data_IF_933659947777
#
_entry.id   IF_933659947777
#
_cell.length_a   1.000
_cell.length_b   1.000
_cell.length_c   1.000
_cell.angle_alpha   90.00
_cell.angle_beta   90.00
_cell.angle_gamma   90.00
#
_symmetry.space_group_name_H-M   'P 1'
#
loop_
_entity.id
_entity.type
_entity.pdbx_description
1 polymer ?
#
# COMPACT_ATOMS: atom_id res chain seq x y z
N UNK A 1 -73.12 40.11 46.93
CA UNK A 1 -71.95 40.53 46.47
C UNK A 1 -70.45 39.96 46.34
N UNK A 2 -70.22 38.97 45.89
CA UNK A 2 -69.03 38.08 46.18
C UNK A 2 -68.18 38.01 45.03
N UNK A 3 -67.31 38.61 45.14
CA UNK A 3 -65.77 38.92 43.90
C UNK A 3 -65.53 37.62 43.22
N UNK A 4 -64.71 36.99 42.73
CA UNK A 4 -64.30 35.76 42.09
C UNK A 4 -63.33 36.29 42.20
N UNK A 5 -62.02 35.89 42.53
CA UNK A 5 -60.89 36.14 42.29
C UNK A 5 -59.72 34.96 40.58
N UNK A 6 -59.73 35.34 39.96
CA UNK A 6 -59.22 34.36 38.83
C UNK A 6 -57.46 34.10 39.37
N UNK A 7 -56.81 32.78 39.68
CA UNK A 7 -55.45 32.94 39.14
C UNK A 7 -55.28 32.28 38.22
N UNK A 8 -54.93 32.84 37.09
CA UNK A 8 -53.84 32.12 36.22
C UNK A 8 -53.12 31.26 36.40
N UNK A 9 -52.73 30.07 36.68
CA UNK A 9 -51.27 29.58 36.68
C UNK A 9 -51.26 29.59 35.27
N UNK A 10 -49.84 29.88 34.89
CA UNK A 10 -48.72 30.25 33.94
C UNK A 10 -47.72 28.99 34.05
N UNK A 11 -48.16 27.94 33.53
CA UNK A 11 -47.11 26.57 33.04
C UNK A 11 -46.21 27.06 32.03
N UNK A 12 -45.62 27.40 32.54
CA UNK A 12 -44.01 27.81 31.71
C UNK A 12 -43.51 26.14 31.00
N UNK A 13 -43.73 25.74 29.99
CA UNK A 13 -42.89 24.89 29.38
C UNK A 13 -41.53 25.27 29.39
N UNK A 14 -40.55 24.42 29.43
CA UNK A 14 -38.96 24.59 29.65
C UNK A 14 -38.81 23.46 28.90
N UNK A 15 -38.69 23.36 27.47
CA UNK A 15 -37.93 22.87 26.62
C UNK A 15 -36.01 22.77 26.97
N UNK A 16 -36.50 21.74 27.56
CA UNK A 16 -34.49 21.35 27.31
C UNK A 16 -33.80 20.74 26.55
N UNK A 17 -33.31 21.51 25.32
CA UNK A 17 -32.52 20.91 24.55
C UNK A 17 -31.60 20.37 24.68
N UNK A 18 -31.39 18.87 24.56
CA UNK A 18 -30.60 18.12 24.76
C UNK A 18 -29.75 18.46 23.75
N UNK A 19 -28.79 19.16 23.88
CA UNK A 19 -27.21 19.08 22.95
C UNK A 19 -26.62 17.94 23.62
N UNK A 20 -26.66 16.73 22.98
CA UNK A 20 -25.87 15.28 22.75
C UNK A 20 -24.51 16.05 22.79
N UNK A 21 -23.10 15.70 23.13
CA UNK A 21 -22.21 15.92 22.89
C UNK A 21 -22.03 15.42 20.94
N UNK A 22 -21.98 16.27 20.27
CA UNK A 22 -21.57 15.86 18.59
C UNK A 22 -20.26 14.95 18.83
N UNK A 23 -20.05 13.58 18.43
CA UNK A 23 -18.96 12.77 18.37
C UNK A 23 -18.35 13.66 17.32
N UNK A 24 -17.18 14.59 17.78
CA UNK A 24 -16.05 15.18 16.64
C UNK A 24 -15.46 13.93 15.82
N UNK A 25 -16.16 13.65 14.31
CA UNK A 25 -15.17 12.77 13.25
C UNK A 25 -14.20 13.08 12.99
N UNK A 26 -13.25 12.56 13.06
CA UNK A 26 -11.53 12.03 12.82
C UNK A 26 -11.83 13.13 11.21
N UNK A 27 -10.87 14.03 11.14
CA UNK A 27 -10.54 14.50 9.82
C UNK A 27 -9.53 13.72 8.88
N UNK A 28 -9.50 13.73 7.91
CA UNK A 28 -8.39 13.01 7.31
C UNK A 28 -7.01 13.21 7.23
N UNK A 29 -6.58 13.86 7.49
CA UNK A 29 -5.24 13.98 8.20
C UNK A 29 -4.92 13.35 9.72
N UNK A 30 -6.01 13.34 10.38
CA UNK A 30 -5.79 12.68 11.78
C UNK A 30 -6.13 11.67 11.47
N UNK A 31 -6.72 10.59 10.48
CA UNK A 31 -7.25 9.42 10.42
C UNK A 31 -5.86 8.72 9.54
N UNK A 32 -5.20 9.44 8.87
CA UNK A 32 -4.03 9.18 7.96
C UNK A 32 -2.75 8.95 9.75
N UNK A 33 -2.71 10.30 9.82
CA UNK A 33 -2.21 10.01 11.65
C UNK A 33 -1.53 9.00 12.09
N UNK A 34 -3.32 8.72 12.67
CA UNK A 34 -3.66 7.63 13.44
C UNK A 34 -3.36 6.41 12.96
N UNK A 35 -3.16 5.93 11.66
CA UNK A 35 -3.08 4.87 11.06
C UNK A 35 -1.52 3.98 10.76
N UNK A 36 -1.08 5.84 10.80
CA UNK A 36 0.73 5.05 10.54
C UNK A 36 0.98 5.21 12.05
N UNK A 37 0.77 5.45 12.69
CA UNK A 37 1.21 5.66 14.54
C UNK A 37 0.55 4.43 14.42
N UNK A 38 0.08 3.62 14.26
CA UNK A 38 -0.98 2.67 14.81
C UNK A 38 0.22 1.62 13.89
N UNK A 39 0.09 1.06 12.71
CA UNK A 39 1.33 0.63 11.85
C UNK A 39 2.87 0.61 12.72
N UNK A 40 3.43 2.03 13.46
CA UNK A 40 4.32 1.74 13.75
C UNK A 40 4.41 0.91 15.30
N UNK A 41 3.67 1.33 15.81
CA UNK A 41 3.51 0.79 17.75
C UNK A 41 3.46 -0.70 17.48
N UNK A 42 2.28 -1.23 16.42
CA UNK A 42 2.06 -2.50 16.32
C UNK A 42 2.62 -3.31 15.86
N UNK A 43 3.16 -2.83 14.50
CA UNK A 43 3.90 -3.74 13.33
C UNK A 43 6.04 -3.73 13.54
N UNK A 44 6.01 -2.53 14.26
CA UNK A 44 7.60 -2.77 14.47
C UNK A 44 8.27 -4.07 14.79
N UNK A 45 8.14 -4.92 15.67
CA UNK A 45 8.35 -6.39 15.75
C UNK A 45 7.91 -7.36 14.74
N UNK A 46 7.32 -7.30 13.89
CA UNK A 46 6.92 -7.69 12.24
C UNK A 46 8.49 -8.52 11.88
N UNK A 47 8.43 -9.90 12.12
CA UNK A 47 9.60 -10.77 11.63
C UNK A 47 9.35 -11.04 10.46
N UNK A 48 10.37 -11.89 10.15
CA UNK A 48 10.86 -12.77 9.04
C UNK A 48 9.91 -13.07 8.38
N UNK A 49 9.09 -13.63 6.70
CA UNK A 49 8.26 -13.67 6.10
C UNK A 49 6.99 -13.83 7.19
N UNK A 50 6.58 -12.69 7.18
CA UNK A 50 5.33 -12.36 8.00
C UNK A 50 4.92 -11.12 7.45
N UNK A 51 3.35 -11.03 7.66
CA UNK A 51 2.36 -9.72 7.53
C UNK A 51 1.98 -9.75 9.05
N UNK A 52 1.41 -8.58 9.08
CA UNK A 52 1.13 -7.77 10.51
C UNK A 52 -0.26 -6.66 9.81
N UNK A 53 -1.09 -6.54 10.47
CA UNK A 53 -2.30 -5.92 10.52
C UNK A 53 -2.47 -4.82 11.04
N UNK A 54 -1.70 -3.48 10.79
CA UNK A 54 -1.03 -2.09 11.04
C UNK A 54 -2.29 -1.54 11.14
N UNK A 55 -3.53 -1.22 10.57
CA UNK A 55 -4.61 -0.32 10.96
C UNK A 55 -5.96 -0.81 10.01
N UNK A 56 -6.97 -0.68 10.67
CA UNK A 56 -8.44 -1.76 10.11
C UNK A 56 -8.68 -1.44 9.30
N UNK A 57 -9.50 -2.30 8.27
CA UNK A 57 -10.43 -2.52 7.00
C UNK A 57 -8.96 -3.23 6.50
N UNK A 58 -9.07 -4.31 6.99
CA UNK A 58 -7.52 -5.27 5.96
C UNK A 58 -8.58 -6.70 6.07
N UNK A 59 -8.27 -7.19 5.02
CA UNK A 59 -8.79 -8.76 4.90
C UNK A 59 -7.92 -9.59 4.16
N UNK A 60 -7.33 -10.46 5.13
CA UNK A 60 -6.86 -11.44 3.99
C UNK A 60 -7.51 -13.00 4.15
N UNK A 61 -7.11 -13.61 3.23
CA UNK A 61 -7.44 -15.09 2.88
C UNK A 61 -6.02 -16.19 3.00
N UNK A 62 -6.33 -17.01 3.57
CA UNK A 62 -5.72 -17.76 3.96
C UNK A 62 -5.45 -18.63 2.46
N UNK A 63 -4.23 -20.00 2.46
CA UNK A 63 -3.92 -20.32 1.38
C UNK A 63 -4.63 -21.74 1.64
N UNK A 64 -5.26 -22.68 0.64
CA UNK A 64 -6.09 -24.16 0.56
C UNK A 64 -5.53 -24.89 1.49
N UNK A 65 -6.17 -25.34 3.03
CA UNK A 65 -5.72 -26.45 4.02
C UNK A 65 -5.16 -25.69 4.77
N UNK A 66 -4.71 -23.83 5.08
CA UNK A 66 -4.16 -23.47 6.68
C UNK A 66 -5.31 -23.69 7.42
N UNK A 67 -5.29 -24.29 8.50
CA UNK A 67 -5.92 -24.18 10.27
C UNK A 67 -5.48 -22.89 10.37
N UNK A 68 -6.32 -22.64 11.90
CA UNK A 68 -5.73 -22.10 12.77
C UNK A 68 -5.28 -20.35 12.32
N UNK A 69 -6.05 -19.84 11.32
CA UNK A 69 -6.12 -18.38 10.29
C UNK A 69 -6.81 -17.80 11.18
N UNK A 70 -5.35 -17.02 12.14
CA UNK A 70 -6.37 -15.44 12.60
C UNK A 70 -5.29 -14.32 12.16
N UNK A 71 -6.08 -13.33 11.48
CA UNK A 71 -5.74 -12.28 10.84
C UNK A 71 -7.10 -11.09 11.04
N UNK A 72 -7.43 -10.96 12.42
CA UNK A 72 -8.47 -9.53 12.34
C UNK A 72 -8.81 -8.59 13.08
N UNK A 73 -7.48 -8.31 13.44
CA UNK A 73 -7.38 -7.21 14.43
C UNK A 73 -5.90 -6.24 14.57
N UNK A 74 -5.84 -5.04 14.13
CA UNK A 74 -4.36 -4.52 14.50
C UNK A 74 -4.05 -5.22 15.67
N UNK A 75 -1.95 -5.55 15.22
CA UNK A 75 -0.83 -6.37 15.75
C UNK A 75 -1.36 -7.52 15.47
N UNK A 76 -1.85 -8.27 14.82
CA UNK A 76 -2.35 -10.03 14.39
C UNK A 76 -1.28 -10.05 13.17
N UNK A 77 -0.32 -11.00 13.62
CA UNK A 77 0.72 -11.51 12.69
C UNK A 77 0.41 -12.85 12.48
N UNK A 78 0.41 -12.67 10.72
CA UNK A 78 0.77 -14.29 9.98
C UNK A 78 2.20 -14.37 9.23
N UNK A 79 2.05 -15.73 8.51
CA UNK A 79 3.18 -16.13 7.69
C UNK A 79 2.25 -15.95 6.57
N UNK A 80 2.95 -14.80 5.75
CA UNK A 80 3.03 -15.09 4.07
C UNK A 80 3.34 -15.94 3.89
N UNK A 81 3.84 -17.17 3.72
CA UNK A 81 3.38 -18.85 3.14
C UNK A 81 1.91 -19.18 3.20
N UNK A 82 1.22 -18.64 4.26
CA UNK A 82 -0.05 -18.90 4.21
C UNK A 82 -1.06 -18.23 3.66
N UNK A 83 -0.36 -17.26 3.18
CA UNK A 83 -1.04 -15.91 2.34
C UNK A 83 -1.63 -16.31 1.04
N UNK A 84 -2.66 -16.16 0.91
CA UNK A 84 -3.30 -16.92 -0.79
C UNK A 84 -4.15 -15.30 -1.30
N UNK A 85 -4.37 -14.57 -0.35
CA UNK A 85 -4.82 -13.08 -0.74
C UNK A 85 -4.89 -11.94 0.54
N UNK A 86 -4.90 -10.72 0.30
CA UNK A 86 -4.58 -9.52 0.77
C UNK A 86 -5.46 -8.54 0.49
N UNK A 87 -6.20 -7.71 0.91
CA UNK A 87 -6.78 -6.63 0.47
C UNK A 87 -7.29 -5.53 1.65
N UNK A 88 -6.91 -4.80 1.30
CA UNK A 88 -6.99 -3.40 2.23
C UNK A 88 -7.94 -2.21 1.61
N UNK A 89 -8.55 -0.94 2.00
CA UNK A 89 -9.58 -0.63 2.08
C UNK A 89 -8.43 0.80 1.68
N UNK A 90 -9.58 1.60 0.81
CA UNK A 90 -9.14 3.29 0.57
C UNK A 90 -9.51 3.78 2.06
N UNK A 91 -8.96 4.96 2.14
CA UNK A 91 -9.71 5.74 3.32
C UNK A 91 -10.73 6.23 3.55
N UNK A 92 -11.83 5.95 3.98
CA UNK A 92 -12.77 6.17 3.72
C UNK A 92 -13.36 7.31 5.33
N UNK A 93 -13.21 8.38 5.05
CA UNK A 93 -13.10 8.97 6.00
C UNK A 93 -14.30 9.18 7.36
N UNK A 94 -15.62 8.95 6.52
CA UNK A 94 -16.85 8.63 7.33
C UNK A 94 -17.00 7.80 8.37
N UNK A 95 -16.32 6.65 8.22
CA UNK A 95 -15.94 5.45 9.09
C UNK A 95 -14.97 5.34 9.77
N UNK A 96 -13.81 6.53 9.70
CA UNK A 96 -12.34 6.45 10.48
C UNK A 96 -11.73 5.45 10.35
N UNK A 97 -11.91 4.65 8.48
CA UNK A 97 -11.36 3.30 7.82
C UNK A 97 -9.89 4.18 7.17
N UNK A 98 -8.76 3.37 6.87
CA UNK A 98 -7.79 2.97 6.26
C UNK A 98 -6.96 2.20 6.00
N UNK A 99 -6.68 0.92 5.77
CA UNK A 99 -5.97 0.10 5.02
C UNK A 99 -4.70 0.78 4.95
N UNK A 100 -3.65 -0.21 6.33
CA UNK A 100 -2.75 0.19 6.42
C UNK A 100 -1.75 -1.17 6.91
N UNK A 101 -0.45 -1.99 6.24
CA UNK A 101 -0.37 -3.47 6.26
C UNK A 101 1.39 -3.21 6.19
N UNK A 102 2.11 -3.52 6.71
CA UNK A 102 3.57 -4.12 7.15
C UNK A 102 3.95 -5.38 6.91
N UNK A 103 4.59 -5.92 5.71
CA UNK A 103 5.04 -7.08 5.68
C UNK A 103 6.22 -7.06 5.00
N UNK A 104 7.22 -8.25 6.08
CA UNK A 104 8.60 -8.34 5.45
C UNK A 104 9.14 -9.98 4.91
N UNK A 105 9.26 -10.10 3.74
CA UNK A 105 9.74 -10.68 2.88
C UNK A 105 11.34 -11.56 2.85
N UNK A 106 11.35 -12.51 3.10
CA UNK A 106 12.60 -12.89 3.07
C UNK A 106 13.21 -13.53 1.48
N UNK A 107 13.65 -13.19 0.51
CA UNK A 107 14.32 -13.23 -0.56
C UNK A 107 14.92 -14.19 -0.87
N UNK A 108 15.20 -14.33 -1.90
CA UNK A 108 16.40 -16.04 -2.24
C UNK A 108 17.34 -15.54 -2.44
N UNK A 109 18.09 -14.72 -1.42
CA UNK A 109 19.30 -14.37 -2.05
C UNK A 109 20.50 -15.05 -0.99
N UNK A 110 21.27 -15.77 -2.00
CA UNK A 110 22.37 -16.75 -1.64
C UNK A 110 23.05 -16.12 -0.50
N UNK A 111 23.34 -14.88 0.12
CA UNK A 111 24.40 -13.79 0.88
C UNK A 111 23.63 -13.20 1.70
N UNK A 112 21.62 -13.41 1.98
CA UNK A 112 21.51 -12.59 3.13
C UNK A 112 21.95 -13.10 4.65
N UNK A 113 22.54 -11.73 4.92
CA UNK A 113 22.65 -11.73 6.46
C UNK A 113 21.49 -11.95 7.16
N UNK A 114 21.96 -12.61 8.01
CA UNK A 114 20.43 -13.18 9.24
C UNK A 114 19.52 -11.41 9.64
N UNK A 115 18.16 -11.75 9.49
CA UNK A 115 18.02 -10.00 9.77
C UNK A 115 17.63 -8.99 8.84
N UNK A 116 18.21 -8.99 7.56
CA UNK A 116 18.06 -8.63 5.99
C UNK A 116 16.77 -9.33 5.38
N UNK A 117 15.56 -8.08 5.45
CA UNK A 117 14.59 -8.25 4.90
C UNK A 117 14.00 -7.43 3.73
N UNK A 118 13.00 -7.98 2.62
CA UNK A 118 12.68 -6.94 1.87
C UNK A 118 11.30 -6.60 2.45
N UNK A 119 11.23 -5.29 2.84
CA UNK A 119 10.35 -4.40 3.44
C UNK A 119 8.84 -4.02 2.83
N UNK A 120 7.56 -4.45 2.50
CA UNK A 120 6.50 -4.23 1.85
C UNK A 120 5.28 -3.06 3.05
N UNK A 121 5.43 -2.12 2.55
CA UNK A 121 4.35 -1.15 2.94
C UNK A 121 3.16 -0.57 1.92
N UNK A 122 2.46 -1.35 2.60
CA UNK A 122 1.28 -1.11 1.93
C UNK A 122 0.06 -0.28 2.72
N UNK A 123 -0.58 0.86 1.61
CA UNK A 123 -1.73 1.69 2.19
C UNK A 123 -2.85 1.76 1.13
N UNK A 124 -3.97 2.07 1.40
CA UNK A 124 -5.48 2.63 0.96
C UNK A 124 -5.90 1.31 -0.05
N UNK A 125 -6.83 1.50 -1.23
CA UNK A 125 -6.91 0.39 -1.58
C UNK A 125 -5.85 -0.04 -2.69
N UNK A 126 -5.74 -0.98 -1.71
CA UNK A 126 -4.55 -2.15 -2.17
C UNK A 126 -4.91 -3.82 -2.26
N UNK A 127 -4.58 -4.37 -3.45
CA UNK A 127 -5.29 -6.00 -3.70
C UNK A 127 -4.20 -6.78 -3.87
N UNK A 128 -3.57 -7.69 -3.18
CA UNK A 128 -2.44 -8.53 -3.60
C UNK A 128 -2.88 -10.18 -3.72
N UNK A 129 -2.67 -10.75 -4.77
CA UNK A 129 -2.80 -12.29 -4.64
C UNK A 129 -1.76 -12.71 -5.12
N UNK A 130 -1.13 -13.68 -3.86
CA UNK A 130 0.17 -14.92 -4.04
C UNK A 130 -0.20 -15.43 -5.35
N UNK A 131 1.03 -15.64 -5.99
CA UNK A 131 1.08 -16.77 -7.07
C UNK A 131 1.85 -17.92 -6.98
N UNK A 132 2.69 -17.68 -5.74
CA UNK A 132 3.48 -18.60 -5.17
C UNK A 132 2.78 -19.79 -4.10
N UNK A 133 2.26 -20.69 -4.88
CA UNK A 133 1.45 -21.88 -4.26
C UNK A 133 2.70 -22.93 -3.10
N UNK A 134 2.42 -23.27 -1.66
CA UNK A 134 3.32 -23.96 -1.20
C UNK A 134 3.15 -25.50 -1.44
N UNK A 135 4.72 -25.54 -1.99
CA UNK A 135 4.72 -27.27 -2.25
C UNK A 135 4.90 -27.37 -3.70
N UNK A 136 5.12 -26.21 -4.52
CA UNK A 136 5.41 -26.58 -6.04
C UNK A 136 6.77 -26.32 -6.51
N UNK A 137 7.73 -26.50 -7.34
CA UNK A 137 8.67 -26.50 -7.39
C UNK A 137 8.81 -25.35 -8.27
N UNK A 138 9.03 -24.43 -7.34
CA UNK A 138 9.40 -23.05 -7.75
C UNK A 138 10.30 -22.24 -7.08
N UNK A 139 11.76 -21.24 -8.14
CA UNK A 139 12.66 -20.55 -7.21
C UNK A 139 12.16 -19.70 -6.85
N UNK A 140 11.01 -19.31 -7.17
CA UNK A 140 10.39 -17.88 -6.24
C UNK A 140 9.70 -18.51 -4.71
N UNK A 141 10.27 -17.78 -4.03
CA UNK A 141 9.70 -17.69 -2.08
C UNK A 141 8.33 -16.95 -2.54
N UNK A 142 7.20 -17.51 -1.38
CA UNK A 142 6.40 -16.31 -0.91
C UNK A 142 6.02 -15.13 -1.66
N UNK A 143 5.06 -14.36 -1.91
CA UNK A 143 5.19 -13.10 -2.40
C UNK A 143 6.08 -12.75 -3.25
N UNK A 144 7.39 -13.05 -3.87
CA UNK A 144 8.35 -12.62 -4.99
C UNK A 144 7.25 -12.96 -6.38
N UNK A 145 6.76 -13.77 -6.23
CA UNK A 145 5.69 -13.69 -7.65
C UNK A 145 3.87 -13.03 -7.03
N UNK A 146 3.39 -11.89 -7.52
CA UNK A 146 2.02 -11.90 -7.20
C UNK A 146 1.25 -10.67 -8.11
N UNK A 147 -0.22 -10.94 -8.01
CA UNK A 147 -0.74 -9.64 -9.20
C UNK A 147 -1.22 -8.67 -7.96
N UNK A 148 -1.06 -7.61 -8.27
CA UNK A 148 -0.95 -6.32 -7.93
C UNK A 148 -2.28 -5.39 -8.59
N UNK A 149 -3.18 -4.94 -7.45
CA UNK A 149 -3.88 -3.40 -7.71
C UNK A 149 -3.99 -2.44 -6.90
N UNK A 150 -4.34 -1.03 -7.13
CA UNK A 150 -4.55 -0.35 -6.38
C UNK A 150 -5.01 0.57 -6.92
N UNK A 151 -6.01 1.19 -5.84
CA UNK A 151 -6.65 2.47 -6.29
C UNK A 151 -5.69 3.53 -6.92
N UNK A 152 -6.11 4.43 -7.92
CA UNK A 152 -5.06 5.08 -9.09
C UNK A 152 -5.75 6.72 -8.81
N UNK A 153 -5.21 7.58 -7.97
CA UNK A 153 -5.52 8.87 -7.89
C UNK A 153 -6.50 9.33 -7.31
N UNK A 154 -6.58 8.28 -6.12
CA UNK A 154 -7.55 7.99 -4.94
C UNK A 154 -7.00 8.83 -3.56
N UNK A 155 -6.38 9.72 -3.77
CA UNK A 155 -5.67 10.40 -2.65
C UNK A 155 -6.73 11.04 -1.60
N UNK A 156 -8.21 10.39 -0.61
CA UNK A 156 -9.06 11.33 -0.17
C UNK A 156 -8.55 12.85 0.62
N UNK A 157 -7.95 13.11 0.83
CA UNK A 157 -6.92 14.25 0.85
C UNK A 157 -5.65 14.88 0.93
N UNK A 158 -5.22 16.07 0.69
CA UNK A 158 -4.23 16.37 0.23
C UNK A 158 -3.26 15.73 1.16
N UNK A 159 -3.38 15.20 2.18
CA UNK A 159 -2.20 14.47 3.75
C UNK A 159 -2.20 13.20 3.32
N UNK A 160 -3.28 12.38 2.76
CA UNK A 160 -3.46 11.34 2.17
C UNK A 160 -2.25 10.91 1.13
N UNK A 161 -1.35 9.94 1.36
CA UNK A 161 -0.88 9.35 0.06
C UNK A 161 -1.52 8.63 -0.71
N UNK A 162 -1.40 8.62 -2.11
CA UNK A 162 -2.07 7.60 -3.44
C UNK A 162 -1.91 6.00 -2.89
N UNK A 163 -3.24 5.43 -3.04
CA UNK A 163 -3.05 4.07 -2.64
C UNK A 163 -1.93 3.14 -3.52
N UNK A 164 -0.82 2.07 -2.45
CA UNK A 164 0.02 1.38 -3.25
C UNK A 164 0.91 0.67 -2.34
N UNK A 165 1.96 0.10 -2.66
CA UNK A 165 2.98 -0.87 -2.27
C UNK A 165 4.31 0.36 -2.33
N UNK A 166 4.66 0.37 -1.12
CA UNK A 166 6.13 1.01 -1.05
C UNK A 166 7.18 -0.46 -0.93
N UNK A 167 8.21 -1.09 -1.55
CA UNK A 167 9.11 -2.12 -1.78
C UNK A 167 10.19 -1.52 -1.42
N UNK A 168 10.96 -2.25 -0.45
CA UNK A 168 12.70 -1.45 0.19
C UNK A 168 13.47 -2.72 0.15
N UNK A 169 14.34 -2.90 -0.45
CA UNK A 169 15.11 -4.26 -0.78
C UNK A 169 16.68 -3.69 0.48
N UNK A 170 16.70 -4.22 1.07
CA UNK A 170 18.24 -4.41 2.02
C UNK A 170 19.00 -3.60 1.42
N UNK A 171 19.74 -2.38 2.46
CA UNK A 171 20.95 -1.31 2.51
C UNK A 171 21.59 -2.41 1.51
N UNK A 172 22.56 -1.58 0.36
CA UNK A 172 23.86 -2.80 -0.08
C UNK A 172 23.51 -4.31 -0.13
N UNK A 173 22.57 -4.37 0.31
CA UNK A 173 21.69 -5.53 -0.61
C UNK A 173 21.86 -6.02 -2.38
N UNK A 174 21.96 -7.66 -3.01
CA UNK A 174 21.75 -7.47 -3.85
C UNK A 174 20.28 -7.81 -4.24
N UNK A 175 20.06 -7.64 -5.73
CA UNK A 175 18.90 -7.12 -6.17
C UNK A 175 17.99 -8.39 -6.04
N UNK A 176 16.96 -8.24 -5.61
CA UNK A 176 15.58 -9.13 -5.34
C UNK A 176 14.67 -9.11 -6.36
N UNK A 177 14.58 -10.40 -7.44
CA UNK A 177 13.78 -10.76 -8.12
C UNK A 177 12.03 -11.08 -7.84
N UNK A 178 11.70 -10.24 -8.24
CA UNK A 178 10.01 -10.26 -8.63
C UNK A 178 9.36 -10.42 -9.76
N UNK A 179 8.36 -10.82 -9.71
CA UNK A 179 7.13 -11.47 -10.77
C UNK A 179 5.52 -10.54 -10.73
N UNK A 180 5.18 -9.10 -10.74
CA UNK A 180 4.47 -8.50 -10.48
C UNK A 180 3.67 -8.14 -11.52
N UNK A 181 2.29 -8.94 -11.99
CA UNK A 181 1.57 -8.63 -12.87
C UNK A 181 1.94 -9.79 -14.30
N UNK A 182 2.69 -10.93 -13.81
CA UNK A 182 3.60 -10.70 -15.22
C UNK A 182 4.58 -10.72 -15.49
N UNK A 183 5.36 -9.01 -15.08
CA UNK A 183 6.36 -8.20 -15.19
C UNK A 183 7.45 -8.69 -14.48
N UNK A 184 8.07 -9.36 -14.92
CA UNK A 184 10.09 -9.57 -14.45
C UNK A 184 10.78 -8.84 -13.96
N UNK A 185 11.00 -8.07 -12.76
CA UNK A 185 12.18 -7.26 -12.20
C UNK A 185 13.23 -8.16 -11.75
N UNK A 186 13.79 -7.01 -11.54
CA UNK A 186 14.92 -7.13 -10.33
C UNK A 186 14.90 -5.90 -9.68
N UNK A 187 14.98 -5.73 -8.54
CA UNK A 187 14.79 -4.16 -7.27
C UNK A 187 16.20 -4.64 -6.19
N UNK A 188 16.72 -3.48 -6.62
CA UNK A 188 17.70 -3.36 -5.67
C UNK A 188 17.87 -1.92 -4.98
N UNK A 189 16.14 -1.92 -4.81
CA UNK A 189 16.39 -0.35 -4.26
C UNK A 189 14.85 -0.32 -3.45
N UNK A 190 14.70 1.37 -3.00
CA UNK A 190 13.51 1.76 -2.79
C UNK A 190 12.09 1.97 -3.73
N UNK A 191 11.13 1.50 -4.27
CA UNK A 191 10.16 1.39 -4.86
C UNK A 191 8.80 1.57 -4.76
N UNK A 192 8.21 2.65 -5.65
CA UNK A 192 6.42 2.37 -5.44
C UNK A 192 5.59 2.05 -6.34
N UNK A 193 5.01 1.01 -6.41
CA UNK A 193 4.15 0.65 -6.92
C UNK A 193 2.57 0.65 -6.96
N UNK A 194 1.69 0.71 -8.43
CA UNK A 194 0.58 1.41 -8.51
C UNK A 194 0.28 0.61 -9.35
N UNK A 195 -0.93 -0.49 -9.60
CA UNK A 195 -1.24 -0.98 -10.90
C UNK A 195 -3.29 -1.05 -10.65
N UNK A 196 -3.44 -0.44 -11.88
CA UNK A 196 -5.21 -0.82 -12.18
C UNK A 196 -5.57 -2.45 -12.61
N UNK A 197 -4.53 -3.22 -12.91
CA UNK A 197 -4.52 -4.69 -13.63
C UNK A 197 -5.31 -4.46 -14.81
N UNK A 198 -5.51 -3.75 -15.09
CA UNK A 198 -6.64 -3.38 -16.70
C UNK A 198 -5.49 -2.89 -17.46
N UNK A 199 -5.06 -1.65 -17.22
CA UNK A 199 -4.07 -1.26 -18.16
C UNK A 199 -2.44 -1.01 -18.07
N UNK A 200 -2.61 -0.71 -16.99
CA UNK A 200 -1.27 -0.38 -16.54
C UNK A 200 -0.37 -1.01 -15.26
N UNK A 201 0.65 -1.11 -15.22
CA UNK A 201 1.57 -1.25 -13.99
C UNK A 201 2.26 0.39 -14.02
N UNK A 202 2.31 0.79 -12.81
CA UNK A 202 3.60 1.63 -12.71
C UNK A 202 4.24 1.59 -11.69
N UNK A 203 6.19 1.64 -11.92
CA UNK A 203 6.83 1.74 -11.60
C UNK A 203 7.40 2.80 -11.02
N UNK A 204 7.55 3.48 -9.81
CA UNK A 204 8.41 4.74 -9.52
C UNK A 204 9.80 4.53 -8.54
N UNK A 205 10.80 4.26 -9.20
CA UNK A 205 12.10 4.00 -8.36
C UNK A 205 12.43 5.56 -7.77
N UNK A 206 12.22 5.22 -6.08
CA UNK A 206 12.18 6.47 -5.36
C UNK A 206 14.53 6.55 -5.23
N UNK A 207 14.66 5.34 -4.64
CA UNK A 207 15.97 5.00 -4.52
C UNK A 207 17.13 3.97 -5.58
N UNK A 208 18.14 3.75 -5.89
CA UNK A 208 19.13 2.92 -6.58
C UNK A 208 18.03 2.96 -7.89
N UNK A 209 17.99 1.39 -8.46
CA UNK A 209 17.38 1.17 -9.37
C UNK A 209 16.86 -0.24 -9.63
N UNK A 210 16.02 -0.22 -10.72
CA UNK A 210 14.71 -1.30 -10.94
C UNK A 210 15.54 -1.94 -12.43
N UNK A 211 15.62 -3.00 -12.55
CA UNK A 211 15.87 -3.86 -14.09
C UNK A 211 14.54 -4.57 -14.47
N UNK A 212 13.65 -4.09 -15.37
CA UNK A 212 12.45 -4.63 -15.52
C UNK A 212 12.52 -5.66 -17.11
N UNK A 213 11.96 -6.38 -17.07
CA UNK A 213 12.09 -7.53 -18.30
C UNK A 213 10.32 -7.61 -18.48
N UNK A 214 9.97 -7.07 -19.74
CA UNK A 214 8.18 -7.08 -20.44
C UNK A 214 8.46 -6.81 -21.85
N UNK A 215 7.64 -7.66 -22.36
CA UNK A 215 7.81 -8.07 -23.61
C UNK A 215 8.62 -7.97 -24.66
N UNK A 216 9.73 -8.48 -24.33
CA UNK A 216 10.91 -8.91 -24.56
C UNK A 216 11.78 -7.84 -24.44
N UNK A 217 11.27 -6.83 -23.98
CA UNK A 217 12.27 -5.47 -23.80
C UNK A 217 12.84 -5.54 -22.28
N UNK A 218 14.25 -5.12 -22.21
CA UNK A 218 14.83 -4.98 -21.06
C UNK A 218 15.30 -3.46 -21.00
N UNK A 219 14.45 -2.82 -19.67
CA UNK A 219 14.80 -1.48 -19.04
C UNK A 219 15.75 -1.15 -17.95
N UNK A 220 16.22 -0.58 -17.59
CA UNK A 220 16.70 0.44 -16.43
C UNK A 220 15.73 1.37 -16.05
N UNK A 221 15.71 1.65 -14.76
CA UNK A 221 15.03 2.68 -14.28
C UNK A 221 15.34 3.19 -13.28
N UNK A 222 16.41 4.21 -12.89
CA UNK A 222 17.03 4.56 -12.10
C UNK A 222 16.40 5.71 -11.10
N UNK A 223 16.94 5.64 -9.90
CA UNK A 223 16.24 6.35 -8.78
C UNK A 223 15.72 8.20 -9.85
N UNK A 224 14.48 8.66 -8.86
CA UNK A 224 14.26 9.35 -9.32
C UNK A 224 13.04 9.83 -10.78
N UNK A 225 13.01 8.18 -11.40
CA UNK A 225 12.92 7.83 -12.63
C UNK A 225 11.42 7.32 -12.56
N UNK A 226 10.29 6.97 -13.36
CA UNK A 226 9.07 6.23 -13.51
C UNK A 226 8.96 5.36 -15.21
N UNK A 227 8.54 4.17 -15.11
CA UNK A 227 7.93 3.62 -16.38
C UNK A 227 6.47 3.32 -16.05
N UNK A 228 5.29 3.23 -16.94
CA UNK A 228 4.48 2.41 -17.01
C UNK A 228 4.33 2.01 -17.90
N UNK A 229 4.14 0.01 -17.02
CA UNK A 229 4.05 -0.86 -18.09
C UNK A 229 2.44 -1.09 -18.79
N UNK A 230 2.06 -1.10 -20.13
CA UNK A 230 0.79 -1.66 -20.26
C UNK A 230 0.22 -2.99 -20.24
N UNK A 231 -0.18 -3.42 -18.98
CA UNK A 231 -0.64 -4.74 -18.92
C UNK A 231 -2.11 -4.83 -19.33
N UNK A 232 -2.57 -6.58 -19.62
CA UNK A 232 -4.18 -6.86 -19.72
C UNK A 232 -4.31 -8.01 -18.75
N UNK A 233 -5.59 -8.16 -18.31
CA UNK A 233 -6.84 -9.64 -17.47
C UNK A 233 -6.30 -10.24 -18.62
N UNK A 234 -6.09 -11.20 -18.68
CA UNK A 234 -5.80 -12.65 -19.37
C UNK A 234 -6.92 -13.56 -18.52
N UNK A 235 -7.95 -13.25 -18.37
CA UNK A 235 -8.97 -14.20 -16.95
C UNK A 235 -8.55 -13.91 -16.05
N UNK A 236 -8.11 -15.06 -15.32
CA UNK A 236 -7.03 -14.88 -13.90
C UNK A 236 -5.99 -14.33 -14.01
N UNK A 237 -4.99 -14.37 -14.69
CA UNK A 237 -4.15 -13.91 -14.66
C UNK A 237 -3.79 -12.29 -15.66
N UNK A 238 -2.65 -11.32 -14.64
CA UNK A 238 -2.75 -10.58 -15.31
C UNK A 238 -1.16 -10.60 -16.38
N UNK A 239 -0.63 -10.12 -17.57
CA UNK A 239 0.07 -10.18 -18.25
C UNK A 239 0.62 -8.52 -19.01
N UNK A 240 2.18 -8.57 -19.15
CA UNK A 240 2.35 -7.42 -20.08
C UNK A 240 1.61 -7.97 -21.20
N UNK A 241 0.96 -6.34 -21.62
CA UNK A 241 0.82 -6.82 -23.33
C UNK A 241 1.81 -6.63 -24.42
N UNK A 242 1.80 -7.72 -25.06
CA UNK A 242 2.68 -7.97 -26.49
C UNK A 242 2.45 -6.82 -27.21
N UNK A 243 2.70 -5.55 -26.70
CA UNK A 243 2.66 -4.39 -27.70
C UNK A 243 4.09 -4.12 -28.29
N UNK A 244 3.83 -3.19 -29.57
CA UNK A 244 5.57 -3.04 -29.98
C UNK A 244 5.41 -1.50 -29.34
N UNK A 245 5.08 -0.90 -27.88
CA UNK A 245 5.96 -0.22 -27.95
C UNK A 245 7.22 0.13 -26.99
N UNK A 246 7.97 0.97 -27.02
CA UNK A 246 9.25 1.32 -26.81
C UNK A 246 9.15 1.69 -25.29
N UNK A 247 9.68 0.56 -24.15
CA UNK A 247 9.63 1.25 -23.04
C UNK A 247 10.77 1.81 -22.42
N UNK A 248 10.35 3.28 -21.73
CA UNK A 248 11.24 4.04 -21.33
C UNK A 248 10.95 4.63 -20.50
N UNK A 249 11.60 5.02 -19.33
CA UNK A 249 11.92 5.10 -18.21
C UNK A 249 11.73 6.87 -18.76
N UNK A 250 11.09 7.68 -17.83
CA UNK A 250 10.51 9.07 -17.86
C UNK A 250 11.21 9.35 -16.41
N UNK A 251 11.34 11.00 -16.44
CA UNK A 251 11.09 11.70 -14.69
C UNK A 251 9.23 11.09 -13.65
N UNK A 252 9.45 10.79 -12.51
CA UNK A 252 8.09 10.51 -12.04
C UNK A 252 7.65 12.05 -11.27
N UNK A 253 6.10 11.87 -11.42
CA UNK A 253 5.31 13.51 -11.35
C UNK A 253 5.63 13.31 -9.73
N UNK A 254 5.66 14.21 -9.24
CA UNK A 254 5.90 14.93 -7.49
C UNK A 254 4.43 14.32 -7.25
N UNK A 255 3.48 14.56 -7.91
CA UNK A 255 2.62 14.35 -7.02
C UNK A 255 1.73 13.18 -6.83
N UNK A 256 2.32 11.77 -7.12
CA UNK A 256 2.35 10.55 -6.93
C UNK A 256 3.26 10.36 -5.77
N UNK A 257 4.26 11.33 -5.56
CA UNK A 257 5.17 10.91 -4.24
C UNK A 257 4.86 11.79 -3.10
N UNK A 258 3.68 12.62 -3.15
CA UNK A 258 3.25 13.19 -2.07
C UNK A 258 2.38 12.39 -0.67
N UNK A 259 3.21 12.88 0.47
CA UNK A 259 2.87 12.30 1.66
C UNK A 259 3.10 10.91 1.62
N UNK A 260 3.68 10.05 1.30
CA UNK A 260 4.28 8.77 1.13
C UNK A 260 5.04 8.37 2.66
N UNK A 261 4.25 7.51 3.59
CA UNK A 261 4.98 7.37 4.33
C UNK A 261 6.63 6.00 4.71
N UNK A 262 7.41 7.33 4.37
CA UNK A 262 8.84 6.80 3.96
C UNK A 262 9.73 7.12 5.45
N UNK A 263 8.88 7.50 6.20
CA UNK A 263 9.75 7.18 7.58
C UNK A 263 9.12 5.75 8.57
N UNK A 264 8.83 5.05 7.55
CA UNK A 264 8.14 3.58 8.12
C UNK A 264 8.53 2.86 7.73
N UNK A 265 9.63 3.24 6.96
CA UNK A 265 10.60 1.86 5.95
C UNK A 265 11.87 1.52 6.93
N UNK A 266 12.50 0.49 6.81
CA UNK A 266 13.56 -0.22 7.62
C UNK A 266 15.38 1.10 7.31
N UNK A 267 15.07 1.74 6.24
CA UNK A 267 15.83 2.65 6.25
C UNK A 267 15.87 4.24 5.49
N UNK A 268 16.32 4.74 6.16
CA UNK A 268 16.24 6.60 5.48
C UNK A 268 16.68 6.21 3.45
N UNK A 269 15.64 7.09 3.08
CA UNK A 269 16.14 7.73 1.93
C UNK A 269 16.10 8.88 1.17
N UNK A 270 16.91 8.80 0.96
CA UNK A 270 16.93 10.33 -0.20
C UNK A 270 16.37 10.30 -2.16
N UNK A 271 15.47 10.85 -2.22
CA UNK A 271 14.68 10.78 -3.43
C UNK A 271 15.64 11.99 -4.31
N UNK A 272 16.24 11.69 -4.97
CA UNK A 272 16.61 12.59 -5.55
C UNK A 272 15.85 13.60 -6.59
N UNK A 273 16.30 15.07 -6.77
CA UNK A 273 15.42 15.94 -7.19
C UNK A 273 16.03 15.38 -8.46
N UNK A 274 15.28 15.36 -10.31
CA UNK A 274 15.42 15.69 -11.19
C UNK A 274 15.50 17.27 -11.59
N UNK A 275 16.35 17.16 -12.34
CA UNK A 275 16.19 18.77 -12.95
C UNK A 275 14.71 18.87 -13.99
N UNK A 276 13.90 19.19 -13.18
CA UNK A 276 13.15 19.91 -14.31
C UNK A 276 13.48 19.93 -15.99
N UNK A 277 12.99 19.36 -16.88
CA UNK A 277 13.93 20.05 -18.13
C UNK A 277 13.38 21.32 -18.55
N UNK A 278 14.46 22.21 -18.82
CA UNK A 278 14.54 23.29 -19.17
C UNK A 278 13.48 23.20 -20.96
N UNK A 279 12.76 23.29 -20.91
CA UNK A 279 11.83 23.18 -22.15
C UNK A 279 12.74 24.35 -22.84
N UNK A 280 13.27 23.84 -23.89
CA UNK A 280 13.69 24.71 -25.04
C UNK A 280 12.84 25.76 -25.66
N UNK A 281 13.09 26.25 -25.66
CA UNK A 281 12.43 28.09 -26.08
C UNK A 281 13.11 28.63 -27.52
N UNK A 282 12.23 27.86 -28.21
CA UNK A 282 13.37 27.85 -29.68
C UNK A 282 11.97 27.90 -30.59
#
# INVERSE_FOLDING_TARGET
MKRLWLTALATGLILALSIGPALAQNTCPQIVQQALASLDQWCEGTGRNQLCYGNVSIEAQPQPGVVDWRFEQVGDVVSIADLARLTLSALQADEDKWGVALMRVQANLPDMLPGQNVTFLMFGDVEIINQVTPGTESDLRPMQAFQLRTGVNDAACAEAPQSGVLIQTPEGGRKVNFTINGVDMAVGSTVFFQSDMETNLAINTLEGHVSVSAAGQKVQIPAGSQISIPIRRGGMVVEPRAIPIQLEAAPFESSVLQNLPLGLLDHDIEIPILPTPTGDES
#
